data_IF_468874162757
#
_entry.id   IF_468874162757
#
_cell.length_a   1.000
_cell.length_b   1.000
_cell.length_c   1.000
_cell.angle_alpha   90.00
_cell.angle_beta   90.00
_cell.angle_gamma   90.00
#
_symmetry.space_group_name_H-M   'P 1'
#
loop_
_entity.id
_entity.type
_entity.pdbx_description
1 polymer ?
#
# COMPACT_ATOMS: atom_id res chain seq x y z
N UNK A 1 -16.04 -5.06 3.97
CA UNK A 1 -15.40 -4.61 3.26
C UNK A 1 -14.76 -3.50 2.97
N UNK A 2 -13.40 -3.53 3.16
CA UNK A 2 -13.65 -2.02 2.58
C UNK A 2 -12.88 -1.90 1.00
N UNK A 3 -13.34 -0.38 0.17
CA UNK A 3 -13.20 -0.13 -0.95
C UNK A 3 -12.51 1.06 -0.77
N UNK A 4 -11.44 1.27 -1.44
CA UNK A 4 -10.96 2.43 -1.44
C UNK A 4 -11.65 3.63 -1.70
N UNK A 5 -12.89 3.40 -3.11
CA UNK A 5 -13.36 4.74 -3.76
C UNK A 5 -14.64 5.36 -3.10
N UNK A 6 -14.33 4.81 -2.02
CA UNK A 6 -15.43 4.96 -0.31
C UNK A 6 -14.81 5.47 0.15
N UNK A 7 -12.96 5.82 0.18
CA UNK A 7 -12.53 6.32 1.18
C UNK A 7 -11.67 8.18 0.08
N UNK A 8 -12.09 8.29 -0.80
CA UNK A 8 -11.37 9.49 -1.90
C UNK A 8 -11.87 10.56 -1.26
N UNK A 9 -10.87 11.58 -1.06
CA UNK A 9 -11.45 13.03 -0.78
C UNK A 9 -10.73 13.70 -1.64
N UNK A 10 -11.82 15.37 -2.04
CA UNK A 10 -10.77 16.20 -3.25
C UNK A 10 -9.67 16.23 -3.64
N UNK A 11 -9.38 16.00 -5.32
CA UNK A 11 -8.08 16.14 -5.71
C UNK A 11 -7.46 14.43 -5.71
N UNK A 12 -7.76 13.47 -4.94
CA UNK A 12 -7.24 12.05 -4.65
C UNK A 12 -7.77 11.47 -6.06
N UNK A 13 -6.84 10.61 -5.97
CA UNK A 13 -7.25 8.88 -7.17
C UNK A 13 -6.51 8.02 -6.67
N UNK A 14 -7.19 7.21 -7.23
CA UNK A 14 -6.30 5.54 -7.27
C UNK A 14 -5.09 4.93 -7.74
N UNK A 15 -4.18 4.53 -7.44
CA UNK A 15 -3.22 4.41 -8.44
C UNK A 15 -3.38 2.54 -8.09
N UNK A 16 -3.12 2.34 -9.21
CA UNK A 16 -2.64 0.67 -9.36
C UNK A 16 -0.84 0.41 -9.56
N UNK A 17 -0.50 -0.65 -8.35
CA UNK A 17 1.19 -0.84 -8.56
C UNK A 17 1.13 -2.04 -8.38
N UNK A 18 1.88 -2.26 -8.57
CA UNK A 18 2.61 -4.04 -9.06
C UNK A 18 3.70 -3.89 -7.59
N UNK A 19 4.02 -5.36 -7.17
CA UNK A 19 5.47 -5.48 -6.82
C UNK A 19 5.88 -6.58 -7.14
N UNK A 20 7.35 -6.67 -6.94
CA UNK A 20 8.18 -7.95 -7.72
C UNK A 20 7.52 -9.39 -7.59
N UNK A 21 7.59 -9.66 -6.21
CA UNK A 21 6.95 -10.91 -6.05
C UNK A 21 5.55 -10.99 -6.23
N UNK A 22 4.77 -10.44 -6.97
CA UNK A 22 3.30 -10.89 -7.36
C UNK A 22 2.70 -10.60 -9.05
N UNK A 23 2.05 -11.19 -9.13
CA UNK A 23 1.35 -11.46 -10.73
C UNK A 23 -0.26 -10.69 -10.60
N UNK A 24 -0.46 -10.12 -9.32
CA UNK A 24 -1.34 -8.79 -9.68
C UNK A 24 -1.08 -7.49 -9.06
N UNK A 25 -1.76 -6.70 -8.88
CA UNK A 25 -2.29 -5.47 -8.79
C UNK A 25 -2.35 -4.73 -7.29
N UNK A 26 -1.84 -4.34 -6.78
CA UNK A 26 -2.41 -3.50 -5.29
C UNK A 26 -2.94 -2.22 -5.30
N UNK A 27 -3.07 -1.89 -4.40
CA UNK A 27 -3.81 -0.32 -4.68
C UNK A 27 -3.70 1.04 -3.64
N UNK A 28 -3.35 1.99 -4.04
CA UNK A 28 -3.45 3.08 -3.13
C UNK A 28 -3.97 4.22 -3.10
N UNK A 29 -4.33 5.37 -2.28
CA UNK A 29 -4.33 6.38 -2.59
C UNK A 29 -3.55 7.39 -2.68
N UNK A 30 -3.76 8.10 -3.71
CA UNK A 30 -2.95 9.32 -3.92
C UNK A 30 -3.15 10.58 -4.57
N UNK A 31 -2.57 11.73 -4.03
CA UNK A 31 -3.03 13.31 -4.81
C UNK A 31 -3.01 13.06 -6.30
N UNK A 32 -3.68 13.56 -7.43
CA UNK A 32 -3.85 13.36 -8.36
C UNK A 32 -2.45 14.62 -8.88
N UNK A 33 -1.55 13.75 -9.51
CA UNK A 33 -0.35 13.80 -10.38
C UNK A 33 0.77 14.12 -9.47
N UNK A 34 0.42 13.50 -8.23
CA UNK A 34 1.79 13.00 -7.18
C UNK A 34 2.68 12.06 -7.38
N UNK A 35 3.86 12.29 -7.38
CA UNK A 35 5.23 11.50 -7.46
C UNK A 35 5.19 11.16 -5.99
N UNK A 36 4.69 11.38 -4.97
CA UNK A 36 4.87 11.40 -3.34
C UNK A 36 4.88 9.59 -3.12
N UNK A 37 4.95 8.56 -3.43
CA UNK A 37 4.59 7.20 -3.53
C UNK A 37 4.65 7.12 -1.85
N UNK A 38 5.60 7.30 -0.93
CA UNK A 38 6.19 7.05 0.37
C UNK A 38 4.28 7.38 1.16
N UNK A 39 4.42 8.84 0.76
CA UNK A 39 3.37 9.71 1.69
C UNK A 39 2.11 8.93 1.21
N UNK A 40 1.52 8.59 -0.13
CA UNK A 40 0.64 7.87 -0.55
C UNK A 40 0.18 6.35 0.08
N UNK A 41 1.32 5.85 0.27
CA UNK A 41 1.08 4.48 1.03
C UNK A 41 0.71 4.60 2.32
N UNK A 42 1.50 5.71 2.69
CA UNK A 42 0.80 6.21 4.69
C UNK A 42 -0.33 6.34 4.52
N UNK A 43 -0.68 7.31 3.66
CA UNK A 43 -2.42 7.81 3.70
C UNK A 43 -3.27 7.12 3.52
N UNK A 44 -2.93 5.93 2.70
CA UNK A 44 -3.71 4.91 2.45
C UNK A 44 -4.10 4.06 3.21
N UNK A 45 -2.73 3.64 4.60
CA UNK A 45 -2.62 2.85 5.41
C UNK A 45 -3.66 3.49 6.78
N UNK A 46 -3.80 4.46 6.90
CA UNK A 46 -4.23 5.03 7.79
C UNK A 46 -5.44 5.45 7.37
N UNK A 47 -5.62 5.71 6.14
CA UNK A 47 -7.31 5.61 6.01
C UNK A 47 -7.79 4.63 5.98
N UNK A 48 -7.48 3.41 5.57
CA UNK A 48 -8.51 2.17 5.72
C UNK A 48 -8.22 2.06 7.43
N UNK A 49 -7.67 2.09 7.89
CA UNK A 49 -7.44 1.78 10.10
C UNK A 49 -8.46 2.40 10.39
N UNK A 50 -8.87 3.81 9.91
CA UNK A 50 -9.30 5.40 10.70
C UNK A 50 -10.80 4.26 10.05
N UNK A 51 -11.28 3.97 8.81
CA UNK A 51 -12.41 3.58 8.50
C UNK A 51 -12.87 1.96 9.49
N UNK A 52 -12.10 1.83 9.74
CA UNK A 52 -12.67 0.29 10.79
C UNK A 52 -11.74 -0.77 10.46
N UNK A 53 -10.89 -0.79 8.82
CA UNK A 53 -10.37 -1.78 8.29
C UNK A 53 -9.27 -2.86 9.27
N UNK A 54 -9.53 -3.60 8.86
CA UNK A 54 -8.64 -5.18 9.57
C UNK A 54 -7.40 -5.05 8.93
N UNK A 55 -5.97 -5.73 9.65
CA UNK A 55 -5.21 -6.43 8.75
C UNK A 55 -5.50 -7.19 7.76
N UNK A 56 -6.44 -8.06 7.30
CA UNK A 56 -6.67 -8.86 6.02
C UNK A 56 -6.76 -7.64 4.82
N UNK A 57 -7.70 -6.45 5.31
CA UNK A 57 -7.92 -5.65 4.22
C UNK A 57 -6.68 -4.98 3.86
N UNK A 58 -5.79 -4.07 4.95
CA UNK A 58 -4.49 -3.72 4.49
C UNK A 58 -3.76 -4.72 3.25
N UNK A 59 -3.44 -5.83 3.88
CA UNK A 59 -2.76 -7.10 3.13
C UNK A 59 -3.63 -6.93 1.95
N UNK A 60 -4.70 -7.10 1.85
CA UNK A 60 -5.57 -7.49 0.39
C UNK A 60 -5.59 -5.94 -1.01
N UNK A 61 -5.55 -5.05 0.22
CA UNK A 61 -5.56 -3.59 -0.91
C UNK A 61 -3.97 -3.40 -0.99
N UNK A 62 -3.29 -3.31 -0.36
CA UNK A 62 -1.87 -2.82 -0.35
C UNK A 62 -0.72 -3.78 -0.20
N UNK A 63 -1.24 -5.23 0.08
CA UNK A 63 0.11 -6.31 -0.03
C UNK A 63 0.70 -5.97 1.51
N UNK A 64 0.54 -4.68 2.80
CA UNK A 64 1.22 -4.42 3.85
C UNK A 64 0.82 -5.45 4.70
N UNK A 65 1.51 -5.48 5.45
CA UNK A 65 2.13 -7.07 6.98
C UNK A 65 2.55 -5.91 7.60
N UNK A 66 2.48 -6.55 8.91
CA UNK A 66 3.56 -6.62 10.10
C UNK A 66 4.03 -7.59 10.11
N UNK A 67 5.61 -7.91 9.66
CA UNK A 67 6.29 -9.04 9.75
C UNK A 67 6.74 -9.65 11.21
N UNK A 68 6.12 -11.18 11.32
CA UNK A 68 7.31 -11.73 12.39
C UNK A 68 8.88 -11.30 12.63
N UNK A 69 9.18 -11.69 13.77
CA UNK A 69 10.97 -12.15 13.56
C UNK A 69 11.32 -12.44 12.66
N UNK A 70 11.26 -13.82 12.14
CA UNK A 70 11.47 -14.35 11.53
C UNK A 70 12.05 -13.91 10.20
N UNK A 71 10.44 -13.33 9.83
CA UNK A 71 10.57 -12.67 8.40
C UNK A 71 11.33 -11.47 8.48
N UNK A 72 11.10 -10.62 9.40
CA UNK A 72 12.14 -9.50 9.28
C UNK A 72 13.94 -9.69 8.87
N UNK A 73 13.89 -11.00 10.00
CA UNK A 73 15.71 -11.13 9.42
C UNK A 73 15.88 -11.41 7.99
N UNK A 74 14.71 -12.28 7.10
CA UNK A 74 14.53 -12.16 5.70
C UNK A 74 14.32 -10.75 5.33
N UNK A 75 13.90 -9.90 5.91
CA UNK A 75 13.83 -8.92 4.95
C UNK A 75 14.96 -7.67 5.01
N UNK A 76 15.40 -7.40 6.03
CA UNK A 76 16.85 -7.03 6.42
C UNK A 76 17.82 -8.22 5.67
N UNK A 77 18.14 -8.79 5.17
CA UNK A 77 19.07 -9.35 4.50
C UNK A 77 19.94 -8.91 3.61
N UNK A 78 17.99 -9.23 2.54
CA UNK A 78 17.91 -8.44 1.10
C UNK A 78 17.83 -7.32 0.87
N UNK A 79 17.37 -6.48 1.73
CA UNK A 79 17.02 -4.85 1.81
C UNK A 79 15.90 -4.83 0.91
N UNK A 80 14.81 -5.93 0.52
CA UNK A 80 13.75 -5.80 -0.45
C UNK A 80 12.42 -5.40 0.07
N UNK A 81 12.22 -4.57 0.80
CA UNK A 81 11.13 -3.89 1.15
C UNK A 81 10.59 -2.65 1.11
N UNK A 82 9.47 -1.87 1.13
CA UNK A 82 9.06 -0.66 1.68
C UNK A 82 8.45 -0.67 3.11
N UNK A 83 9.32 0.12 3.96
CA UNK A 83 8.36 0.39 5.35
C UNK A 83 7.37 1.50 4.57
N UNK A 84 6.10 1.29 5.99
CA UNK A 84 5.26 2.02 5.79
C UNK A 84 5.45 2.97 7.36
N UNK A 85 4.21 2.84 8.32
CA UNK A 85 4.27 3.23 9.17
C UNK A 85 3.34 2.23 10.24
N UNK A 86 3.70 2.77 11.67
CA UNK A 86 2.80 1.28 12.67
C UNK A 86 3.38 0.18 12.58
N UNK A 87 4.69 0.13 12.43
CA UNK A 87 5.45 -1.72 12.04
C UNK A 87 4.71 -1.88 10.65
N UNK A 88 4.26 -1.71 9.62
CA UNK A 88 3.27 -1.91 8.33
C UNK A 88 4.86 -1.82 7.45
N UNK A 89 4.79 -2.90 6.78
CA UNK A 89 5.86 -2.95 5.84
C UNK A 89 4.73 -3.69 3.78
N UNK A 90 5.60 -3.31 3.23
CA UNK A 90 5.41 -3.91 1.94
C UNK A 90 6.54 -5.00 1.33
N UNK A 91 6.02 -6.10 1.92
CA UNK A 91 7.55 -7.17 1.88
C UNK A 91 8.17 -7.64 0.44
N UNK A 92 8.23 -6.21 -0.50
CA UNK A 92 8.49 -6.39 -2.09
C UNK A 92 8.86 -4.93 -2.58
N UNK A 93 9.55 -4.48 -3.46
CA UNK A 93 9.72 -3.74 -4.23
C UNK A 93 8.86 -3.76 -4.79
N UNK A 94 8.41 -1.85 -5.31
CA UNK A 94 7.56 -1.62 -6.10
C UNK A 94 8.21 -1.29 -7.77
N UNK A 95 7.47 -2.30 -8.51
CA UNK A 95 8.20 -2.08 -9.83
C UNK A 95 7.47 -1.04 -11.20
N UNK A 96 5.74 -1.08 -10.63
CA UNK A 96 4.99 0.03 -11.24
C UNK A 96 4.38 0.78 -10.48
N UNK A 97 3.84 1.86 -10.96
CA UNK A 97 3.09 2.86 -10.22
C UNK A 97 2.30 3.54 -10.81
N UNK A 98 0.78 3.28 -11.33
CA UNK A 98 0.17 4.23 -12.75
C UNK A 98 -1.07 4.69 -11.89
N UNK A 99 -1.49 5.80 -12.16
CA UNK A 99 -2.75 6.31 -12.23
C UNK A 99 -3.87 6.18 -12.53
N UNK A 100 -4.89 5.25 -11.94
CA UNK A 100 -5.70 4.33 -13.31
C UNK A 100 -7.10 5.65 -12.99
N UNK A 101 -7.64 6.15 -14.10
CA UNK A 101 -8.90 6.73 -15.01
C UNK A 101 -10.20 6.18 -13.90
N UNK A 102 -10.43 7.10 -12.69
CA UNK A 102 -11.46 6.65 -12.62
C UNK A 102 -12.77 6.30 -13.29
N UNK A 103 -13.48 5.50 -14.06
CA UNK A 103 -14.23 5.55 -15.06
C UNK A 103 -15.75 5.32 -14.09
#
# INVERSE_FOLDING_TARGET
MIELKGLLEDGEVIVRYHLCNEYWSRNAITVKGSDDIAGALETTLHRILEAGGTPKDIYRIMGATIPTEEEWKDLEEYDEYVSIDLGYVIPSLIDLWEETEVD
#
